data_IF_710374941384
#
_entry.id   IF_710374941384
#
_cell.length_a   1.000
_cell.length_b   1.000
_cell.length_c   1.000
_cell.angle_alpha   90.00
_cell.angle_beta   90.00
_cell.angle_gamma   90.00
#
_symmetry.space_group_name_H-M   'P 1'
#
loop_
_entity.id
_entity.type
_entity.pdbx_description
1 polymer ?
#
# COMPACT_ATOMS: atom_id res chain seq x y z
N UNK A 1 9.77 -15.00 9.08
CA UNK A 1 9.67 -16.76 9.74
C UNK A 1 9.16 -17.27 8.96
N UNK A 2 7.51 -17.16 8.13
CA UNK A 2 6.57 -17.80 8.08
C UNK A 2 6.72 -17.45 6.41
N UNK A 3 7.75 -16.73 5.87
CA UNK A 3 7.97 -16.61 4.33
C UNK A 3 8.75 -17.99 3.30
N UNK A 4 10.19 -17.93 4.52
CA UNK A 4 11.37 -19.42 4.65
C UNK A 4 10.49 -20.72 4.88
N UNK A 5 9.69 -20.93 5.57
CA UNK A 5 9.58 -22.33 6.15
C UNK A 5 8.14 -22.52 4.63
N UNK A 6 7.40 -21.24 3.92
CA UNK A 6 6.35 -22.11 3.03
C UNK A 6 7.59 -22.06 1.18
N UNK A 7 8.83 -21.43 1.71
CA UNK A 7 10.05 -21.58 0.80
C UNK A 7 10.29 -23.05 0.58
N UNK A 8 10.77 -23.59 2.17
CA UNK A 8 11.43 -24.79 1.52
C UNK A 8 10.85 -25.58 2.29
N UNK A 9 9.29 -26.03 2.08
CA UNK A 9 8.44 -26.75 2.33
C UNK A 9 7.43 -26.87 1.04
N UNK A 10 7.86 -25.69 0.20
CA UNK A 10 7.02 -25.79 -1.31
C UNK A 10 6.69 -27.53 -1.58
N UNK A 11 5.29 -27.82 -1.86
CA UNK A 11 5.29 -29.25 -2.45
C UNK A 11 6.29 -29.19 -3.97
N UNK A 12 6.55 -30.41 -4.45
CA UNK A 12 7.27 -30.94 -5.88
C UNK A 12 6.05 -30.63 -6.77
N UNK A 13 6.73 -30.23 -8.21
CA UNK A 13 5.87 -30.30 -9.16
C UNK A 13 5.08 -31.50 -9.52
N UNK A 14 5.85 -32.31 -9.45
CA UNK A 14 5.71 -34.05 -9.80
C UNK A 14 4.99 -34.57 -8.64
N UNK A 15 4.76 -34.33 -7.63
CA UNK A 15 3.84 -34.78 -6.45
C UNK A 15 2.33 -34.81 -6.98
N UNK A 16 2.04 -35.96 -7.22
CA UNK A 16 0.52 -36.46 -7.60
C UNK A 16 -0.92 -36.22 -6.71
N UNK A 17 0.34 -36.17 -5.12
CA UNK A 17 -0.91 -35.67 -4.14
C UNK A 17 -1.85 -34.78 -3.94
N UNK A 18 -3.30 -35.24 -3.84
CA UNK A 18 -4.20 -34.51 -3.70
C UNK A 18 -3.81 -33.12 -2.98
N UNK A 19 -3.04 -33.41 -2.25
CA UNK A 19 -2.66 -31.57 -1.60
C UNK A 19 -1.75 -31.02 -2.29
N UNK A 20 -0.42 -31.28 -2.56
CA UNK A 20 0.26 -30.45 -3.91
C UNK A 20 -0.44 -30.03 -5.20
N UNK A 21 -1.73 -30.75 -5.51
CA UNK A 21 -2.50 -30.72 -6.48
C UNK A 21 -3.19 -29.28 -6.17
N UNK A 22 -3.69 -29.45 -4.76
CA UNK A 22 -4.90 -28.76 -4.46
C UNK A 22 -3.58 -26.96 -4.16
N UNK A 23 -2.42 -26.96 -3.82
CA UNK A 23 -1.33 -25.84 -3.79
C UNK A 23 -1.55 -25.49 -4.53
N UNK A 24 -1.15 -25.99 -5.57
CA UNK A 24 -0.62 -25.38 -6.84
C UNK A 24 -1.81 -24.78 -8.08
N UNK A 25 -3.07 -25.16 -7.23
CA UNK A 25 -4.40 -25.03 -8.29
C UNK A 25 -5.06 -23.47 -7.65
N UNK A 26 -4.66 -23.44 -6.08
CA UNK A 26 -4.99 -22.49 -5.45
C UNK A 26 -4.14 -21.11 -5.85
N UNK A 27 -2.54 -21.52 -5.83
CA UNK A 27 -1.57 -20.70 -6.47
C UNK A 27 -1.91 -20.48 -7.94
N UNK A 28 -2.69 -20.97 -8.51
CA UNK A 28 -2.88 -20.37 -10.20
C UNK A 28 -4.64 -19.56 -10.26
N UNK A 29 -5.56 -19.68 -9.03
CA UNK A 29 -6.75 -19.26 -8.89
C UNK A 29 -6.60 -17.40 -7.98
N UNK A 30 -5.25 -17.79 -7.44
CA UNK A 30 -4.73 -16.62 -6.62
C UNK A 30 -4.16 -15.22 -8.08
N UNK A 31 -3.26 -16.42 -8.65
CA UNK A 31 -2.23 -15.40 -9.85
C UNK A 31 -3.44 -15.15 -10.72
N UNK A 32 -4.97 -15.81 -11.31
CA UNK A 32 -5.28 -15.23 -12.11
C UNK A 32 -6.39 -14.18 -11.85
N UNK A 33 -6.72 -13.98 -10.51
CA UNK A 33 -7.20 -13.00 -9.91
C UNK A 33 -6.72 -11.89 -9.81
N UNK A 34 -5.25 -11.86 -9.47
CA UNK A 34 -4.50 -10.86 -9.13
C UNK A 34 -4.68 -10.22 -11.06
N UNK A 35 -4.49 -11.01 -12.21
CA UNK A 35 -4.15 -10.92 -13.32
C UNK A 35 -5.19 -9.78 -13.44
N UNK A 36 -6.89 -10.14 -13.15
CA UNK A 36 -7.80 -9.62 -13.90
C UNK A 36 -7.55 -7.93 -13.50
N UNK A 37 -7.54 -8.36 -11.65
CA UNK A 37 -7.91 -6.93 -10.98
C UNK A 37 -6.43 -5.65 -11.88
N UNK A 38 -5.20 -6.35 -11.99
CA UNK A 38 -4.47 -5.58 -12.76
C UNK A 38 -4.68 -5.26 -14.19
N UNK A 39 -5.68 -6.04 -14.86
CA UNK A 39 -6.05 -5.22 -16.27
C UNK A 39 -7.30 -4.10 -16.13
N UNK A 40 -7.92 -4.62 -14.74
CA UNK A 40 -9.39 -3.69 -14.74
C UNK A 40 -8.47 -2.34 -14.51
N UNK A 41 -7.42 -2.05 -13.70
CA UNK A 41 -6.52 -1.33 -13.22
C UNK A 41 -5.57 -0.24 -14.58
N UNK A 42 -5.55 -1.29 -15.71
CA UNK A 42 -4.86 -0.42 -16.65
C UNK A 42 -5.81 0.08 -17.48
N UNK A 43 -7.39 -0.24 -17.43
CA UNK A 43 -8.35 0.23 -18.19
C UNK A 43 -9.00 1.46 -17.75
N UNK A 44 -8.53 1.85 -15.97
CA UNK A 44 -9.10 2.71 -15.29
C UNK A 44 -7.95 3.65 -15.59
N UNK A 45 -6.76 3.19 -16.15
CA UNK A 45 -5.65 4.55 -16.39
C UNK A 45 -6.06 4.79 -17.77
N UNK A 46 -6.33 3.96 -18.55
CA UNK A 46 -6.79 4.27 -20.22
C UNK A 46 -7.68 4.91 -19.97
N UNK A 47 -9.11 5.07 -19.42
CA UNK A 47 -10.48 5.42 -19.69
C UNK A 47 -10.38 7.03 -18.56
N UNK A 48 -9.71 7.16 -17.35
CA UNK A 48 -9.45 8.06 -17.19
C UNK A 48 -7.92 8.77 -16.71
N UNK A 49 -7.32 9.11 -17.66
CA UNK A 49 -5.89 9.79 -17.28
C UNK A 49 -5.49 10.58 -16.43
N UNK A 50 -6.60 11.37 -16.09
CA UNK A 50 -6.14 12.23 -14.91
C UNK A 50 -6.44 11.83 -13.81
N UNK A 51 -5.69 12.19 -12.71
CA UNK A 51 -5.52 11.82 -11.46
C UNK A 51 -7.14 11.84 -10.43
N UNK A 52 -7.24 13.10 -10.59
CA UNK A 52 -8.62 13.70 -10.07
C UNK A 52 -10.01 13.01 -10.54
N UNK A 53 -9.99 12.21 -11.68
CA UNK A 53 -11.18 11.53 -12.19
C UNK A 53 -11.00 10.22 -11.61
N UNK A 54 -10.24 9.90 -10.71
CA UNK A 54 -9.82 8.72 -9.83
C UNK A 54 -10.28 8.70 -8.04
N UNK A 55 -10.46 7.32 -7.75
CA UNK A 55 -10.56 7.52 -6.28
C UNK A 55 -9.39 7.67 -5.87
N UNK A 56 -9.53 8.80 -4.58
CA UNK A 56 -8.07 9.47 -4.14
C UNK A 56 -7.74 8.09 -3.24
N UNK A 57 -6.33 8.09 -3.01
CA UNK A 57 -5.68 7.46 -2.20
C UNK A 57 -4.89 8.23 -1.66
N UNK A 58 -5.06 9.20 -1.15
CA UNK A 58 -3.66 9.76 -0.37
C UNK A 58 -3.62 9.41 1.23
N UNK A 59 -5.10 8.60 1.67
CA UNK A 59 -5.04 7.34 2.89
C UNK A 59 -4.15 6.72 3.01
N UNK A 60 -2.96 6.60 1.89
CA UNK A 60 -1.68 5.54 1.60
C UNK A 60 -0.97 6.07 2.63
N UNK A 61 -0.34 6.89 2.74
CA UNK A 61 0.36 8.02 3.30
C UNK A 61 0.18 7.88 5.19
N UNK A 62 -0.95 7.36 5.55
CA UNK A 62 -1.29 7.04 6.84
C UNK A 62 -1.09 5.97 7.37
N UNK A 63 -0.50 5.21 6.47
CA UNK A 63 -0.25 3.80 6.65
C UNK A 63 1.30 3.55 6.78
N UNK A 64 2.20 2.22 7.85
CA UNK A 64 3.22 2.38 8.18
C UNK A 64 4.08 2.13 7.00
N UNK A 65 5.68 3.27 6.67
CA UNK A 65 6.23 2.35 5.95
C UNK A 65 6.80 1.09 5.16
N UNK A 66 6.60 0.12 6.30
CA UNK A 66 6.50 -1.23 5.45
C UNK A 66 5.50 -1.80 4.90
N UNK A 67 4.19 -1.04 4.96
CA UNK A 67 3.57 -1.22 3.63
C UNK A 67 3.34 -0.11 2.55
N UNK A 68 3.97 0.63 2.88
CA UNK A 68 4.29 1.76 2.12
C UNK A 68 5.10 1.47 1.23
N UNK A 69 6.40 0.23 1.66
CA UNK A 69 7.72 0.44 1.25
C UNK A 69 7.15 -0.82 -0.37
N UNK A 70 6.17 -1.80 0.19
CA UNK A 70 5.24 -2.34 -0.37
C UNK A 70 4.92 -1.81 -2.30
N UNK A 71 4.41 -0.31 -1.69
CA UNK A 71 4.06 0.41 -2.33
C UNK A 71 4.78 1.49 -2.99
N UNK A 72 5.92 1.77 -2.81
CA UNK A 72 6.98 2.73 -3.51
C UNK A 72 7.70 2.65 -4.21
N UNK A 73 7.76 1.32 -4.94
CA UNK A 73 8.38 0.56 -5.92
C UNK A 73 7.63 1.38 -7.49
N UNK A 74 7.33 2.37 -7.84
CA UNK A 74 6.99 3.03 -8.90
C UNK A 74 7.39 4.82 -8.89
N UNK A 75 8.53 4.86 -9.46
CA UNK A 75 9.11 6.04 -9.89
C UNK A 75 10.57 6.04 -9.66
N UNK A 76 11.07 5.33 -11.08
CA UNK A 76 12.37 5.43 -12.06
C UNK A 76 13.70 4.30 -11.69
N UNK A 77 14.25 4.55 -12.63
CA UNK A 77 14.48 4.09 -14.26
C UNK A 77 14.03 2.61 -14.44
N UNK A 78 14.19 2.89 -16.09
CA UNK A 78 13.81 1.74 -16.88
C UNK A 78 14.72 0.35 -17.20
N UNK A 79 15.32 -0.17 -16.18
CA UNK A 79 16.26 -1.31 -16.33
C UNK A 79 16.26 -2.15 -15.02
N UNK A 80 15.84 -2.40 -14.80
CA UNK A 80 15.05 -3.56 -14.06
C UNK A 80 13.86 -4.02 -13.57
N UNK A 81 13.67 -5.01 -14.69
CA UNK A 81 12.10 -5.60 -15.01
C UNK A 81 11.92 -6.26 -13.75
N UNK A 82 12.61 -6.44 -12.60
CA UNK A 82 12.52 -7.23 -10.75
C UNK A 82 12.05 -6.74 -10.10
N UNK A 83 11.96 -5.48 -10.58
CA UNK A 83 10.77 -4.28 -9.22
C UNK A 83 9.60 -3.60 -9.62
N UNK A 84 9.13 -4.81 -10.70
CA UNK A 84 7.82 -4.58 -10.65
C UNK A 84 7.12 -5.54 -10.45
N UNK A 85 7.43 -6.27 -9.51
CA UNK A 85 7.14 -7.63 -9.14
C UNK A 85 5.82 -7.42 -7.62
N UNK A 86 6.42 -6.49 -6.35
CA UNK A 86 5.79 -6.34 -5.62
C UNK A 86 4.23 -5.54 -5.48
N UNK A 87 3.89 -5.07 -6.17
CA UNK A 87 2.32 -4.56 -6.62
C UNK A 87 1.52 -5.59 -6.52
N UNK A 88 1.99 -6.99 -7.66
CA UNK A 88 1.26 -8.27 -8.19
C UNK A 88 0.40 -8.33 -7.16
N UNK A 89 0.47 -8.19 -6.21
CA UNK A 89 0.08 -9.31 -4.72
C UNK A 89 -0.89 -8.59 -4.09
N UNK A 90 -0.64 -7.33 -3.61
CA UNK A 90 -1.44 -6.63 -2.65
C UNK A 90 -2.90 -6.50 -3.21
N UNK A 91 -3.48 -6.73 -4.65
CA UNK A 91 -4.64 -6.24 -5.07
C UNK A 91 -5.88 -7.66 -5.08
N UNK A 92 -4.70 -8.70 -5.24
CA UNK A 92 -5.38 -9.85 -5.19
C UNK A 92 -5.71 -10.58 -3.63
N UNK A 93 -4.49 -9.94 -2.92
CA UNK A 93 -4.48 -10.08 -1.40
C UNK A 93 -5.44 -9.58 -0.58
N UNK A 94 -5.77 -8.53 -0.91
CA UNK A 94 -7.36 -7.27 -0.63
C UNK A 94 -8.51 -7.98 -1.36
N UNK A 95 -8.35 -8.29 -2.26
CA UNK A 95 -9.38 -8.69 -3.07
C UNK A 95 -10.07 -10.25 -2.24
N UNK A 96 -9.00 -11.36 -1.70
CA UNK A 96 -9.14 -11.92 -0.92
C UNK A 96 -9.77 -11.97 -0.10
N UNK A 97 -9.13 -10.90 0.79
CA UNK A 97 -9.84 -10.37 1.98
C UNK A 97 -11.56 -9.84 1.71
N UNK A 98 -11.50 -9.45 1.12
CA UNK A 98 -13.17 -8.97 0.39
C UNK A 98 -14.03 -10.20 0.32
N UNK A 99 -13.53 -11.32 -0.19
CA UNK A 99 -14.29 -12.33 -0.44
C UNK A 99 -14.51 -13.54 0.82
N UNK A 100 -13.29 -13.32 1.73
CA UNK A 100 -13.40 -13.68 2.91
C UNK A 100 -14.60 -13.26 3.82
N UNK A 101 -14.34 -12.05 3.73
CA UNK A 101 -15.47 -11.45 4.33
C UNK A 101 -16.48 -11.37 4.16
N UNK A 102 -16.91 -10.98 2.75
CA UNK A 102 -18.30 -11.17 2.17
C UNK A 102 -18.95 -12.72 2.29
N UNK A 103 -17.75 -13.78 2.70
CA UNK A 103 -18.91 -15.04 2.93
C UNK A 103 -18.83 -15.31 4.62
N UNK A 104 -18.57 -13.68 5.28
CA UNK A 104 -18.71 -14.20 7.05
C UNK A 104 -17.17 -14.23 7.62
N UNK A 105 -16.29 -14.76 7.38
CA UNK A 105 -15.25 -14.69 7.80
C UNK A 105 -14.72 -13.06 8.59
N UNK A 106 -14.31 -13.39 9.72
CA UNK A 106 -13.63 -12.33 10.39
C UNK A 106 -12.20 -12.43 10.74
N UNK A 107 -11.95 -10.97 10.34
CA UNK A 107 -10.36 -10.73 10.92
C UNK A 107 -10.10 -10.88 12.27
N UNK A 108 -9.16 -11.72 12.43
CA UNK A 108 -8.38 -12.79 13.91
C UNK A 108 -8.42 -11.13 14.79
N UNK A 109 -8.97 -11.57 15.92
CA UNK A 109 -8.90 -10.25 16.96
C UNK A 109 -9.69 -8.88 16.49
N UNK A 110 -10.04 -8.96 15.49
CA UNK A 110 -11.22 -7.67 14.53
C UNK A 110 -12.39 -7.74 14.29
N UNK A 111 -13.20 -8.43 15.12
CA UNK A 111 -14.40 -9.17 14.68
C UNK A 111 -15.54 -7.50 14.65
N UNK A 112 -15.46 -6.65 15.04
CA UNK A 112 -15.96 -5.74 15.23
C UNK A 112 -16.05 -4.61 14.30
N UNK A 113 -14.50 -4.75 13.80
CA UNK A 113 -14.69 -3.64 12.55
C UNK A 113 -14.77 -4.73 11.27
N UNK A 114 -14.54 -5.96 11.64
CA UNK A 114 -14.85 -6.82 10.41
C UNK A 114 -16.65 -6.74 9.84
N UNK A 115 -17.34 -6.16 11.05
CA UNK A 115 -18.69 -6.92 11.10
C UNK A 115 -19.01 -5.04 9.72
N UNK A 116 -18.28 -4.08 10.50
CA UNK A 116 -18.31 -2.63 9.74
C UNK A 116 -17.63 -2.99 8.52
N UNK A 117 -16.91 -3.56 8.10
CA UNK A 117 -16.40 -3.38 6.77
C UNK A 117 -16.81 -4.38 5.96
N UNK A 118 -17.70 -5.86 6.59
CA UNK A 118 -18.82 -6.71 5.99
C UNK A 118 -19.58 -6.36 4.37
N UNK A 119 -20.48 -5.31 4.66
CA UNK A 119 -21.37 -4.55 4.00
C UNK A 119 -20.64 -4.22 2.53
N UNK A 120 -19.63 -3.62 2.81
CA UNK A 120 -18.29 -2.98 1.58
C UNK A 120 -17.57 -3.71 1.16
N UNK A 121 -17.52 -5.00 1.63
CA UNK A 121 -16.89 -6.30 1.02
C UNK A 121 -18.00 -6.97 0.23
N UNK A 122 -18.80 -7.11 0.78
CA UNK A 122 -20.24 -7.36 -0.11
C UNK A 122 -20.48 -6.72 -1.46
N UNK A 123 -20.36 -5.58 -1.32
CA UNK A 123 -20.94 -4.28 -2.34
C UNK A 123 -19.65 -4.45 -3.15
N UNK A 124 -19.17 -4.47 -3.03
CA UNK A 124 -17.17 -4.62 -3.71
C UNK A 124 -17.32 -6.11 -4.86
N UNK A 125 -17.43 -6.98 -4.15
CA UNK A 125 -17.28 -8.29 -5.04
C UNK A 125 -18.63 -8.43 -5.35
N UNK A 126 -20.15 -8.12 -5.36
CA UNK A 126 -20.98 -8.45 -6.09
C UNK A 126 -20.97 -7.08 -7.63
N UNK A 127 -20.30 -5.94 -7.31
CA UNK A 127 -20.15 -5.36 -8.72
C UNK A 127 -19.15 -5.55 -8.89
N UNK A 128 -17.81 -5.89 -8.97
CA UNK A 128 -17.16 -6.81 -9.76
C UNK A 128 -17.75 -7.79 -10.77
N UNK A 129 -18.25 -9.12 -10.11
CA UNK A 129 -18.77 -9.97 -10.41
C UNK A 129 -20.19 -9.09 -11.63
N UNK A 130 -20.71 -8.55 -11.84
CA UNK A 130 -21.26 -7.85 -12.24
C UNK A 130 -20.21 -6.88 -13.58
N UNK A 131 -19.34 -6.51 -13.32
CA UNK A 131 -18.46 -5.43 -14.21
C UNK A 131 -17.86 -6.61 -15.37
N UNK A 132 -17.61 -7.76 -14.34
CA UNK A 132 -16.76 -8.70 -15.26
C UNK A 132 -18.03 -9.52 -16.09
N UNK A 133 -18.70 -9.37 -16.52
CA UNK A 133 -20.08 -9.59 -16.71
C UNK A 133 -20.06 -8.52 -17.71
N UNK A 134 -20.02 -7.21 -17.78
CA UNK A 134 -20.72 -6.18 -18.90
C UNK A 134 -19.33 -5.95 -19.55
N UNK A 135 -17.90 -6.26 -19.20
CA UNK A 135 -16.73 -6.30 -19.64
C UNK A 135 -16.50 -7.78 -20.51
N UNK A 136 -17.14 -8.72 -20.03
CA UNK A 136 -16.88 -9.77 -21.06
C UNK A 136 -18.23 -9.69 -22.58
N UNK A 137 -18.98 -9.03 -22.01
CA UNK A 137 -20.13 -8.87 -23.42
C UNK A 137 -19.99 -7.49 -24.03
N UNK A 138 -18.72 -6.27 -23.42
CA UNK A 138 -18.18 -5.74 -24.60
C UNK A 138 -17.01 -5.98 -25.51
N UNK A 139 -16.50 -6.74 -24.96
CA UNK A 139 -15.28 -7.71 -25.46
C UNK A 139 -15.66 -8.65 -26.27
N UNK A 140 -16.70 -9.64 -26.56
CA UNK A 140 -17.16 -10.57 -27.53
C UNK A 140 -18.24 -9.46 -28.79
N UNK A 141 -18.06 -8.11 -28.55
CA UNK A 141 -19.25 -6.71 -29.48
C UNK A 141 -18.07 -6.34 -30.24
N UNK A 142 -17.19 -5.04 -29.45
CA UNK A 142 -16.17 -4.12 -29.90
C UNK A 142 -15.70 -3.84 -28.90
N UNK A 143 -13.82 -4.42 -28.77
CA UNK A 143 -12.98 -4.21 -27.92
C UNK A 143 -12.58 -2.75 -28.02
N UNK A 144 -12.79 -1.61 -28.86
CA UNK A 144 -12.34 -0.85 -29.32
C UNK A 144 -12.94 0.35 -28.56
N UNK A 145 -14.18 0.57 -28.00
CA UNK A 145 -14.74 1.43 -27.12
C UNK A 145 -15.14 1.05 -25.85
N UNK A 146 -15.24 2.34 -24.82
CA UNK A 146 -15.28 1.94 -23.77
C UNK A 146 -16.81 2.57 -23.63
N UNK A 147 -18.48 2.37 -23.64
CA UNK A 147 -19.68 2.33 -23.23
C UNK A 147 -19.51 3.37 -21.99
N UNK A 148 -20.71 4.08 -21.61
CA UNK A 148 -20.33 4.93 -20.27
C UNK A 148 -21.21 4.64 -19.19
N UNK A 149 -21.85 3.35 -19.34
CA UNK A 149 -22.13 2.07 -18.77
C UNK A 149 -20.92 1.60 -18.60
N UNK A 150 -19.62 1.31 -19.25
CA UNK A 150 -18.65 0.50 -18.60
C UNK A 150 -18.29 1.67 -18.11
N UNK A 151 -17.59 2.99 -18.08
CA UNK A 151 -16.97 3.97 -17.45
C UNK A 151 -17.42 4.46 -16.47
N UNK A 152 -18.72 4.27 -15.56
CA UNK A 152 -19.14 4.38 -14.68
C UNK A 152 -19.16 2.98 -13.83
N UNK A 153 -19.11 1.99 -14.29
CA UNK A 153 -18.97 1.09 -13.64
C UNK A 153 -17.86 0.96 -13.30
N UNK A 154 -16.77 1.20 -13.73
CA UNK A 154 -15.35 1.51 -13.61
C UNK A 154 -14.79 2.62 -12.33
N UNK A 155 -15.92 3.84 -12.48
CA UNK A 155 -15.55 4.64 -11.25
C UNK A 155 -16.10 4.30 -10.18
N UNK A 156 -17.26 3.31 -10.30
CA UNK A 156 -17.92 2.74 -8.99
C UNK A 156 -17.27 1.65 -8.06
N UNK A 157 -16.50 0.61 -9.18
CA UNK A 157 -15.40 0.17 -8.76
C UNK A 157 -14.04 0.42 -8.34
N UNK A 158 -13.42 1.59 -8.52
CA UNK A 158 -12.91 2.14 -8.13
C UNK A 158 -12.85 2.73 -6.87
N UNK A 159 -13.83 3.62 -6.45
CA UNK A 159 -14.36 4.04 -4.86
C UNK A 159 -15.01 3.15 -4.51
N UNK A 160 -15.10 1.94 -4.58
CA UNK A 160 -15.30 0.84 -3.65
C UNK A 160 -14.05 0.35 -3.15
N UNK A 161 -13.17 -0.05 -4.14
CA UNK A 161 -11.99 -0.60 -4.24
C UNK A 161 -11.13 0.19 -2.89
N UNK A 162 -11.48 1.59 -3.21
CA UNK A 162 -10.09 2.50 -2.38
C UNK A 162 -11.01 2.76 -0.85
N UNK A 163 -12.20 2.39 -0.81
CA UNK A 163 -12.70 2.48 0.48
C UNK A 163 -12.88 1.31 1.44
N UNK A 164 -12.76 0.09 0.64
CA UNK A 164 -12.78 -0.97 1.18
C UNK A 164 -11.15 -1.40 1.36
N UNK A 165 -9.86 -1.02 0.50
CA UNK A 165 -8.37 -0.85 1.00
C UNK A 165 -8.17 -0.12 2.06
N UNK A 166 -9.21 0.85 2.54
CA UNK A 166 -8.83 1.92 3.58
C UNK A 166 -9.31 1.12 4.64
N UNK A 167 -10.54 1.07 5.01
CA UNK A 167 -11.18 0.07 6.10
C UNK A 167 -10.57 -0.83 6.35
N UNK A 168 -10.07 -1.51 5.26
CA UNK A 168 -9.70 -3.30 5.11
C UNK A 168 -8.03 -2.78 5.96
N UNK A 169 -7.10 -2.24 5.62
CA UNK A 169 -5.93 -2.04 6.10
C UNK A 169 -5.59 -1.51 7.66
N UNK A 170 -6.68 -0.38 7.27
CA UNK A 170 -6.79 0.10 8.96
C UNK A 170 -7.23 -0.85 10.08
N UNK A 171 -8.18 -1.83 10.20
CA UNK A 171 -8.17 -2.61 10.93
C UNK A 171 -7.31 -3.82 11.43
N UNK A 172 -6.70 -3.92 10.52
CA UNK A 172 -5.35 -4.43 10.25
C UNK A 172 -3.58 -4.03 10.81
N UNK A 173 -3.95 -2.66 10.73
CA UNK A 173 -2.93 -2.04 11.16
C UNK A 173 -3.17 -0.50 11.87
N UNK A 174 -2.19 -0.22 12.96
CA UNK A 174 -2.43 0.93 13.97
C UNK A 174 -2.39 1.91 12.47
N UNK A 175 -3.30 2.76 12.31
CA UNK A 175 -3.41 4.27 11.17
C UNK A 175 -2.76 5.08 12.34
N UNK A 176 -1.45 5.66 11.78
CA UNK A 176 -1.10 6.74 12.62
C UNK A 176 -2.30 8.04 12.79
N UNK A 177 -2.20 8.23 13.89
CA UNK A 177 -3.67 9.25 14.06
C UNK A 177 -2.89 10.90 13.22
N UNK A 178 -4.25 12.11 13.25
CA UNK A 178 -3.52 13.09 12.83
C UNK A 178 -2.53 13.60 13.64
N UNK A 179 -2.31 13.53 15.04
CA UNK A 179 -1.23 13.92 15.60
C UNK A 179 0.16 13.27 15.72
N UNK A 180 0.30 11.80 15.31
CA UNK A 180 1.44 10.96 15.27
C UNK A 180 1.95 11.29 13.74
N UNK A 181 1.00 11.80 12.54
CA UNK A 181 1.89 12.62 11.53
C UNK A 181 2.28 13.24 11.78
N UNK A 182 1.40 14.61 12.31
CA UNK A 182 1.75 15.99 12.55
C UNK A 182 3.34 15.84 13.42
N UNK A 183 3.63 14.62 14.53
CA UNK A 183 4.81 14.57 15.31
C UNK A 183 5.64 14.16 13.88
N UNK A 184 5.56 13.05 13.12
CA UNK A 184 6.46 12.91 12.26
C UNK A 184 6.67 14.21 11.05
N UNK A 185 5.96 15.01 10.82
CA UNK A 185 6.34 16.00 10.05
C UNK A 185 7.42 16.90 10.73
N UNK A 186 7.25 17.21 12.44
CA UNK A 186 7.82 17.99 13.10
C UNK A 186 9.08 17.20 13.29
N UNK A 187 9.09 16.07 13.45
CA UNK A 187 10.94 15.69 13.37
C UNK A 187 11.24 15.93 11.93
N UNK A 188 10.54 15.35 10.85
CA UNK A 188 11.45 15.49 9.85
C UNK A 188 12.00 17.13 9.52
N UNK A 189 11.27 17.95 9.86
CA UNK A 189 11.72 19.45 9.70
C UNK A 189 12.48 19.97 11.09
N UNK A 190 13.03 18.97 12.16
CA UNK A 190 13.83 18.96 13.02
C UNK A 190 15.29 18.62 12.80
N UNK A 191 15.24 17.52 11.77
CA UNK A 191 16.28 17.04 11.16
C UNK A 191 16.59 17.80 10.17
N UNK A 192 15.51 17.80 9.21
CA UNK A 192 16.30 18.75 7.69
C UNK A 192 17.33 20.45 8.32
N UNK A 193 16.32 20.96 9.49
CA UNK A 193 17.50 22.35 10.24
C UNK A 193 18.91 21.36 10.95
N UNK A 194 18.31 20.85 10.95
CA UNK A 194 19.54 19.79 11.63
C UNK A 194 20.40 19.64 10.78
N UNK A 195 20.14 18.83 9.60
CA UNK A 195 21.23 18.87 8.82
C UNK A 195 22.01 19.94 8.23
N UNK A 196 21.06 20.89 7.36
CA UNK A 196 21.27 22.03 7.26
C UNK A 196 22.82 22.97 8.04
N UNK A 197 22.02 23.00 9.78
CA UNK A 197 23.02 23.09 10.30
C UNK A 197 24.47 22.61 10.61
N UNK A 198 24.30 21.02 10.39
CA UNK A 198 25.62 20.72 10.51
C UNK A 198 26.22 20.67 9.38
N UNK A 199 25.85 21.12 8.13
CA UNK A 199 26.52 21.42 6.80
C UNK A 199 27.30 22.29 6.82
N UNK A 200 26.39 23.75 7.14
CA UNK A 200 26.87 24.73 7.94
C UNK A 200 28.10 25.33 8.43
N UNK A 201 27.96 24.42 9.59
CA UNK A 201 29.53 24.63 10.68
C UNK A 201 30.33 23.53 9.91
N UNK A 202 30.45 22.71 9.29
CA UNK A 202 31.26 22.13 8.40
C UNK A 202 31.34 20.42 9.36
N UNK A 203 30.49 20.37 10.06
CA UNK A 203 30.14 19.00 10.75
C UNK A 203 30.06 17.60 10.19
N UNK A 204 29.18 18.03 8.59
CA UNK A 204 29.21 16.78 7.89
C UNK A 204 28.58 17.76 6.49
N UNK A 205 29.29 16.57 5.28
CA UNK A 205 29.56 17.41 4.07
C UNK A 205 28.60 16.60 3.19
N UNK A 206 27.75 17.30 1.85
CA UNK A 206 26.65 17.21 1.36
C UNK A 206 26.69 15.46 0.63
N UNK A 207 27.98 15.37 0.05
CA UNK A 207 28.30 14.34 -0.03
C UNK A 207 27.93 12.66 0.95
N UNK A 208 28.11 13.18 2.06
CA UNK A 208 28.00 12.36 2.86
C UNK A 208 26.62 11.77 3.25
N UNK A 209 26.37 13.20 2.80
CA UNK A 209 24.14 12.99 3.20
C UNK A 209 23.60 12.40 1.51
N UNK A 210 24.44 12.99 0.52
CA UNK A 210 23.81 11.74 -0.77
C UNK A 210 24.32 10.78 -1.03
N UNK A 211 25.37 9.97 -0.30
CA UNK A 211 26.08 8.52 -0.47
C UNK A 211 25.30 7.45 0.95
N UNK A 212 24.19 8.79 1.40
CA UNK A 212 23.57 7.93 2.97
C UNK A 212 24.54 7.18 3.61
N UNK A 213 25.41 8.03 4.01
CA UNK A 213 26.89 7.29 5.07
C UNK A 213 26.11 7.01 6.14
N UNK A 214 26.49 5.76 6.65
CA UNK A 214 25.86 5.46 8.01
C UNK A 214 25.80 5.72 9.20
N UNK A 215 26.98 6.70 9.03
CA UNK A 215 27.51 7.19 10.42
C UNK A 215 26.58 8.63 10.80
N UNK A 216 26.33 9.05 9.74
CA UNK A 216 25.96 10.33 9.48
C UNK A 216 24.25 9.58 9.73
N UNK A 217 23.67 8.95 8.89
CA UNK A 217 22.03 8.60 9.07
C UNK A 217 22.11 7.66 10.69
N UNK A 218 22.53 7.76 11.28
CA UNK A 218 22.01 6.95 12.59
C UNK A 218 22.68 7.95 13.90
N UNK A 219 23.92 8.69 13.58
CA UNK A 219 24.15 9.97 14.61
C UNK A 219 23.40 11.21 14.76
N UNK A 220 23.29 11.85 13.08
CA UNK A 220 22.31 13.25 13.41
C UNK A 220 20.94 12.66 14.22
N UNK A 221 19.83 12.12 13.85
CA UNK A 221 19.00 11.22 14.60
C UNK A 221 19.00 12.06 16.28
N UNK A 222 20.23 11.44 16.44
CA UNK A 222 20.51 11.27 17.92
C UNK A 222 20.63 12.31 18.29
N UNK A 223 21.46 13.34 17.50
CA UNK A 223 22.01 14.59 17.82
C UNK A 223 20.94 15.85 18.16
N UNK A 224 20.24 15.72 16.61
CA UNK A 224 19.00 16.84 16.83
C UNK A 224 18.03 16.36 18.48
N UNK A 225 17.91 15.19 18.50
CA UNK A 225 16.92 15.05 19.48
C UNK A 225 17.15 15.98 20.62
N UNK A 226 18.90 15.26 21.27
CA UNK A 226 20.02 15.74 22.18
C UNK A 226 19.82 17.58 22.20
N UNK A 227 20.04 18.34 20.80
CA UNK A 227 19.52 19.45 20.34
C UNK A 227 18.49 20.04 21.09
N UNK A 228 17.32 19.32 20.66
CA UNK A 228 16.24 20.23 21.16
C UNK A 228 15.99 20.22 22.70
N UNK A 229 16.61 19.06 23.40
CA UNK A 229 16.35 18.82 25.00
C UNK A 229 17.10 20.32 25.61
N UNK A 230 18.53 20.44 25.15
CA UNK A 230 19.22 21.37 25.21
C UNK A 230 18.63 23.19 25.09
N UNK A 231 17.87 23.22 24.19
CA UNK A 231 17.42 24.18 23.73
C UNK A 231 15.79 24.48 24.71
N UNK A 232 15.47 23.98 24.42
CA UNK A 232 14.54 23.54 25.69
C UNK A 232 14.70 23.63 26.84
N UNK A 233 15.72 23.59 27.66
CA UNK A 233 15.89 23.75 29.22
C UNK A 233 16.69 24.81 29.24
N UNK A 234 17.47 25.62 27.69
CA UNK A 234 18.11 26.61 28.14
C UNK A 234 17.13 27.98 27.81
N UNK A 235 15.41 27.38 27.33
CA UNK A 235 14.34 28.75 27.51
C UNK A 235 13.74 28.49 28.46
N UNK A 236 13.83 27.52 29.50
CA UNK A 236 12.78 27.37 31.22
C UNK A 236 13.76 28.49 31.57
N UNK A 237 15.64 28.15 31.79
CA UNK A 237 16.20 29.33 32.47
C UNK A 237 16.39 30.64 32.51
N UNK A 238 16.02 30.40 30.84
CA UNK A 238 16.35 31.99 30.75
C UNK A 238 14.84 32.82 30.34
N UNK A 239 14.04 32.48 31.17
CA UNK A 239 13.04 32.93 31.04
C UNK A 239 12.57 34.01 30.20
N UNK A 240 12.18 33.37 29.40
CA UNK A 240 11.27 33.98 27.71
C UNK A 240 10.20 33.73 28.10
N UNK A 241 8.82 34.87 28.16
CA UNK A 241 7.27 34.41 28.27
C UNK A 241 6.97 33.68 27.73
#
# INVERSE_FOLDING_TARGET
MQSLWKLVNKPRIDDWSPLAKFYYADEALNTIANRVLHIIAEMLMIVFPHEGDRACRDFRVKFPDEIIAGWFLVSKPPELITLKLKFRQLPGQLWFGAECLAAGSNIVDHESESEAIRPMAKALTKHLDKMREFLKDQALRDPTQYSDKIKLSLQVFDRLFAEFEFNYVSAMVNVKSVNDYDTTLDVAVLFSESITRAIRLNYVTQEQIDDCNPNVIIALPRLAIVWVYILARRSIKCGWP
#
